data_IF_320598655425
#
_entry.id   IF_320598655425
#
_cell.length_a   1.000
_cell.length_b   1.000
_cell.length_c   1.000
_cell.angle_alpha   90.00
_cell.angle_beta   90.00
_cell.angle_gamma   90.00
#
_symmetry.space_group_name_H-M   'P 1'
#
loop_
_entity.id
_entity.type
_entity.pdbx_description
1 polymer ?
#
# COMPACT_ATOMS: atom_id res chain seq x y z
N UNK A 1 47.20 15.07 50.13
CA UNK A 1 46.29 15.46 48.76
C UNK A 1 46.73 14.44 47.87
N UNK A 2 46.41 13.11 47.55
CA UNK A 2 47.21 12.74 46.76
C UNK A 2 46.46 12.16 45.66
N UNK A 3 47.61 12.40 44.26
CA UNK A 3 46.52 12.66 43.21
C UNK A 3 46.74 10.99 42.67
N UNK A 4 45.34 10.03 42.57
CA UNK A 4 45.11 9.02 41.81
C UNK A 4 45.43 9.01 40.40
N UNK A 5 46.70 8.65 39.82
CA UNK A 5 46.79 8.79 37.94
C UNK A 5 45.94 7.72 37.64
N UNK A 6 44.85 7.42 36.91
CA UNK A 6 44.03 6.44 36.31
C UNK A 6 44.68 6.25 34.82
N UNK A 7 45.63 5.07 35.10
CA UNK A 7 46.44 4.75 34.10
C UNK A 7 45.43 3.97 33.02
N UNK A 8 45.29 4.41 31.81
CA UNK A 8 44.55 3.67 30.78
C UNK A 8 45.01 2.37 30.37
N UNK A 9 44.04 0.73 30.39
CA UNK A 9 44.81 0.07 30.31
C UNK A 9 44.35 -0.44 28.81
N UNK A 10 44.32 0.43 27.73
CA UNK A 10 44.62 0.39 26.07
C UNK A 10 45.69 -0.31 25.72
N UNK A 11 46.83 -0.47 26.04
CA UNK A 11 47.90 -1.12 25.22
C UNK A 11 48.50 -2.96 25.16
N UNK A 12 47.37 -3.37 26.35
CA UNK A 12 47.39 -5.02 25.58
C UNK A 12 47.18 -5.67 24.50
N UNK A 13 47.99 -6.76 23.89
CA UNK A 13 47.72 -7.46 22.71
C UNK A 13 46.67 -7.53 22.94
N UNK A 14 45.70 -7.91 23.23
CA UNK A 14 44.46 -8.22 23.33
C UNK A 14 43.02 -6.73 22.75
N UNK A 15 43.67 -5.93 23.30
CA UNK A 15 43.14 -4.96 23.16
C UNK A 15 42.84 -4.49 21.30
N UNK A 16 44.39 -4.67 21.14
CA UNK A 16 44.16 -4.48 19.13
C UNK A 16 43.40 -5.86 18.42
N UNK A 17 43.26 -6.85 18.77
CA UNK A 17 42.87 -8.10 18.34
C UNK A 17 41.31 -7.75 18.21
N UNK A 18 40.93 -7.62 19.36
CA UNK A 18 39.28 -7.09 19.96
C UNK A 18 39.09 -5.69 18.59
N UNK A 19 39.72 -4.78 18.49
CA UNK A 19 39.38 -3.70 17.85
C UNK A 19 39.41 -3.93 16.50
N UNK A 20 40.48 -5.12 16.00
CA UNK A 20 40.02 -5.29 14.59
C UNK A 20 39.14 -6.33 13.75
N UNK A 21 38.82 -6.83 14.90
CA UNK A 21 37.60 -7.74 14.91
C UNK A 21 36.36 -6.93 14.65
N UNK A 22 36.62 -5.81 15.80
CA UNK A 22 34.79 -5.37 15.62
C UNK A 22 35.29 -4.27 14.35
N UNK A 23 35.65 -4.04 13.49
CA UNK A 23 35.90 -3.51 12.30
C UNK A 23 35.84 -4.26 11.38
N UNK A 24 36.12 -5.41 10.72
CA UNK A 24 36.14 -6.31 10.70
C UNK A 24 34.57 -6.87 10.33
N UNK A 25 33.80 -6.57 11.28
CA UNK A 25 32.25 -7.12 11.52
C UNK A 25 31.58 -5.93 11.35
N UNK A 26 32.19 -4.57 11.44
CA UNK A 26 31.69 -3.50 11.05
C UNK A 26 31.47 -3.33 9.02
N UNK A 27 32.22 -3.50 8.71
CA UNK A 27 32.85 -3.27 7.32
C UNK A 27 31.77 -4.70 6.83
N UNK A 28 31.56 -5.77 7.22
CA UNK A 28 30.56 -7.03 7.09
C UNK A 28 29.10 -6.39 6.86
N UNK A 29 28.90 -5.43 7.88
CA UNK A 29 27.24 -5.33 7.99
C UNK A 29 26.72 -4.64 7.25
N UNK A 30 27.72 -3.49 7.06
CA UNK A 30 27.53 -2.20 6.00
C UNK A 30 28.06 -2.97 4.28
N UNK A 31 28.51 -3.75 4.11
CA UNK A 31 28.10 -4.35 2.64
C UNK A 31 26.83 -4.72 2.27
N UNK A 32 26.61 -5.63 3.67
CA UNK A 32 25.45 -6.78 3.31
C UNK A 32 23.99 -6.12 3.45
N UNK A 33 24.07 -4.55 4.10
CA UNK A 33 23.14 -3.63 4.00
C UNK A 33 22.72 -3.07 2.63
N UNK A 34 24.18 -2.53 2.08
CA UNK A 34 24.58 -2.54 0.73
C UNK A 34 23.80 -3.31 -0.57
N UNK A 35 24.15 -4.26 -0.23
CA UNK A 35 23.58 -5.56 -1.43
C UNK A 35 21.63 -5.41 -1.29
N UNK A 36 21.35 -5.06 -0.45
CA UNK A 36 19.92 -5.21 0.01
C UNK A 36 18.83 -4.29 -0.72
N UNK A 37 19.67 -2.96 -0.35
CA UNK A 37 19.11 -1.87 -1.18
C UNK A 37 19.19 -1.83 -2.61
N UNK A 38 20.04 -2.76 -3.68
CA UNK A 38 20.45 -2.64 -4.86
C UNK A 38 19.30 -3.59 -5.28
N UNK A 39 18.90 -4.55 -4.59
CA UNK A 39 17.78 -5.50 -4.83
C UNK A 39 16.48 -5.33 -4.51
N UNK A 40 15.93 -4.44 -4.03
CA UNK A 40 14.88 -3.92 -3.44
C UNK A 40 14.44 -2.72 -4.61
N UNK A 41 15.46 -2.17 -5.60
CA UNK A 41 15.20 -1.27 -6.75
C UNK A 41 14.76 -2.04 -7.60
N UNK A 42 14.60 -3.01 -7.92
CA UNK A 42 15.01 -4.22 -9.85
C UNK A 42 13.13 -4.87 -9.41
N UNK A 43 12.62 -4.48 -8.61
CA UNK A 43 11.07 -5.08 -8.65
C UNK A 43 9.91 -4.29 -9.19
N UNK A 44 10.34 -3.37 -10.02
CA UNK A 44 9.55 -2.84 -10.85
C UNK A 44 8.73 -3.80 -12.05
N UNK A 45 7.68 -3.90 -11.67
CA UNK A 45 6.58 -4.87 -12.66
C UNK A 45 6.45 -3.55 -13.64
N UNK A 46 6.38 -4.12 -15.00
CA UNK A 46 5.79 -3.47 -15.94
C UNK A 46 4.46 -3.95 -15.88
N UNK A 47 3.03 -3.13 -15.98
CA UNK A 47 1.59 -3.23 -16.02
C UNK A 47 1.48 -4.26 -17.24
N UNK A 48 1.05 -5.19 -17.24
CA UNK A 48 0.67 -6.00 -18.23
C UNK A 48 -0.63 -5.19 -19.36
N UNK A 49 -0.34 -5.28 -20.66
CA UNK A 49 -1.00 -5.05 -21.30
C UNK A 49 -2.11 -5.55 -21.37
N UNK A 50 -3.61 -5.51 -21.32
CA UNK A 50 -4.65 -5.54 -21.70
C UNK A 50 -5.46 -6.51 -20.52
N UNK A 51 -4.97 -6.00 -19.26
CA UNK A 51 -5.24 -6.61 -17.93
C UNK A 51 -6.16 -5.71 -17.37
N UNK A 52 -6.43 -4.50 -17.36
CA UNK A 52 -7.55 -3.66 -16.96
C UNK A 52 -8.16 -3.58 -15.40
N UNK A 53 -7.59 -4.91 -14.65
CA UNK A 53 -7.62 -5.51 -13.34
C UNK A 53 -7.89 -4.00 -12.25
N UNK A 54 -6.99 -3.59 -12.45
CA UNK A 54 -6.91 -1.79 -11.48
C UNK A 54 -8.04 -0.97 -12.54
N UNK A 55 -7.92 -1.18 -13.37
CA UNK A 55 -9.77 -0.05 -13.90
C UNK A 55 -10.81 -0.75 -13.91
N UNK A 56 -11.10 -1.77 -13.13
CA UNK A 56 -12.27 -2.60 -12.64
C UNK A 56 -12.57 -3.08 -11.41
N UNK A 57 -11.78 -3.10 -10.60
CA UNK A 57 -11.66 -4.00 -9.23
C UNK A 57 -11.67 -2.72 -8.13
N UNK A 58 -10.99 -1.91 -8.15
CA UNK A 58 -11.16 -0.44 -7.00
C UNK A 58 -11.95 0.63 -7.18
N UNK A 59 -12.66 1.29 -6.34
CA UNK A 59 -13.33 2.35 -6.04
C UNK A 59 -12.45 3.41 -6.29
N UNK A 60 -13.18 4.66 -7.37
CA UNK A 60 -12.28 5.63 -7.27
C UNK A 60 -13.17 6.82 -7.33
N UNK A 61 -13.10 7.80 -5.84
CA UNK A 61 -13.65 8.72 -5.65
C UNK A 61 -13.76 10.18 -6.25
N UNK A 62 -12.41 9.93 -7.03
CA UNK A 62 -12.26 11.32 -8.11
C UNK A 62 -13.00 11.01 -9.31
N UNK A 63 -13.43 12.40 -9.64
CA UNK A 63 -13.60 12.13 -10.98
C UNK A 63 -12.78 11.62 -12.51
N UNK A 64 -13.81 11.19 -13.12
CA UNK A 64 -13.37 10.79 -14.26
C UNK A 64 -13.77 10.90 -15.34
N UNK A 65 -13.10 11.77 -16.51
CA UNK A 65 -13.77 11.86 -17.67
C UNK A 65 -14.85 11.03 -17.96
N UNK A 66 -16.19 11.46 -17.71
CA UNK A 66 -17.75 10.62 -17.84
C UNK A 66 -18.08 9.92 -17.15
N UNK A 67 -17.52 10.01 -15.94
CA UNK A 67 -17.92 9.57 -14.57
C UNK A 67 -17.73 10.85 -13.49
N UNK A 68 -17.80 11.40 -13.46
CA UNK A 68 -17.75 13.10 -12.64
C UNK A 68 -17.92 12.72 -11.10
N UNK A 69 -18.82 11.43 -10.37
CA UNK A 69 -18.73 11.37 -9.24
C UNK A 69 -17.79 9.85 -9.13
N UNK A 70 -16.99 9.77 -9.76
CA UNK A 70 -15.87 8.41 -10.07
C UNK A 70 -16.06 7.29 -10.19
N UNK A 71 -15.68 6.17 -9.71
CA UNK A 71 -16.54 4.71 -10.23
C UNK A 71 -16.56 3.95 -8.44
N UNK A 72 -17.71 3.54 -9.18
CA UNK A 72 -17.79 2.29 -8.30
C UNK A 72 -16.76 1.26 -8.21
N UNK A 73 -16.57 0.39 -6.56
CA UNK A 73 -16.13 -0.57 -6.77
C UNK A 73 -16.44 -2.04 -7.63
N UNK A 74 -15.65 -3.06 -8.25
CA UNK A 74 -16.33 -4.41 -9.23
C UNK A 74 -16.89 -3.76 -10.57
N UNK A 75 -16.67 -2.26 -11.12
CA UNK A 75 -17.78 -1.37 -12.07
C UNK A 75 -16.36 -1.41 -13.02
N UNK A 76 -16.29 -1.82 -14.67
CA UNK A 76 -15.36 -0.94 -15.50
C UNK A 76 -15.22 0.50 -15.52
N UNK A 77 -13.78 1.02 -15.84
CA UNK A 77 -14.01 2.26 -16.03
C UNK A 77 -14.58 2.35 -17.38
N UNK A 78 -15.57 3.71 -17.72
CA UNK A 78 -15.77 3.87 -18.79
C UNK A 78 -14.81 4.05 -20.25
N UNK A 79 -13.41 4.51 -19.64
CA UNK A 79 -12.03 4.74 -20.39
C UNK A 79 -11.35 3.56 -20.69
N UNK A 80 -11.98 2.48 -19.98
CA UNK A 80 -10.97 0.85 -20.77
C UNK A 80 -11.90 0.75 -21.95
N UNK A 81 -10.80 0.49 -23.15
CA UNK A 81 -11.30 -0.25 -24.24
C UNK A 81 -12.08 -1.43 -24.13
N UNK A 82 -12.33 -2.27 -25.14
CA UNK A 82 -12.89 -3.65 -25.63
C UNK A 82 -11.41 -4.62 -25.16
N UNK A 83 -10.00 -3.90 -25.42
CA UNK A 83 -8.59 -4.83 -25.23
C UNK A 83 -8.10 -4.64 -24.07
N UNK A 84 -9.50 -4.18 -23.02
CA UNK A 84 -8.85 -4.02 -21.49
C UNK A 84 -7.71 -2.77 -21.27
N UNK A 85 -7.33 -1.72 -22.17
CA UNK A 85 -6.19 -0.92 -22.09
C UNK A 85 -7.07 0.77 -21.63
N UNK A 86 -6.51 1.39 -21.28
CA UNK A 86 -7.29 2.92 -20.32
C UNK A 86 -7.00 3.78 -22.07
N UNK A 87 -7.90 4.30 -22.10
CA UNK A 87 -8.12 5.09 -23.36
C UNK A 87 -7.25 6.66 -22.87
N UNK A 88 -7.23 7.10 -21.69
CA UNK A 88 -6.47 8.30 -21.46
C UNK A 88 -5.04 7.89 -20.32
N UNK A 89 -4.37 6.42 -20.71
CA UNK A 89 -3.30 6.42 -20.32
C UNK A 89 -2.47 7.63 -19.79
N UNK A 90 -1.83 8.23 -20.94
CA UNK A 90 -0.74 9.14 -21.42
C UNK A 90 -1.58 10.90 -21.05
N UNK A 91 -3.01 10.40 -20.95
CA UNK A 91 -4.13 12.01 -20.82
C UNK A 91 -3.38 12.99 -19.40
N UNK A 92 -3.01 14.09 -18.98
CA UNK A 92 -3.75 14.94 -18.26
C UNK A 92 -4.38 14.78 -17.55
N UNK A 93 -5.60 14.60 -17.94
CA UNK A 93 -6.92 14.38 -17.47
C UNK A 93 -7.20 12.97 -16.79
N UNK A 94 -5.92 12.06 -16.69
CA UNK A 94 -6.12 11.19 -16.02
C UNK A 94 -5.76 11.15 -14.54
N UNK A 95 -7.06 10.67 -13.92
CA UNK A 95 -6.90 11.21 -12.13
C UNK A 95 -5.49 10.51 -11.85
N UNK A 96 -5.32 11.54 -10.54
CA UNK A 96 -4.03 11.60 -9.89
C UNK A 96 -3.90 9.88 -9.33
N UNK A 97 -5.06 9.28 -8.69
CA UNK A 97 -5.14 8.30 -8.04
C UNK A 97 -5.20 6.75 -8.81
N UNK A 98 -5.31 6.95 -10.18
CA UNK A 98 -4.79 6.29 -11.23
C UNK A 98 -3.63 6.08 -12.06
N UNK A 99 -2.91 7.08 -12.01
CA UNK A 99 -2.01 7.53 -11.88
C UNK A 99 -0.68 7.07 -11.09
N UNK A 100 -1.00 7.41 -9.83
CA UNK A 100 0.10 6.74 -8.83
C UNK A 100 -0.01 5.34 -8.70
N UNK A 101 -0.82 4.47 -9.12
CA UNK A 101 -1.01 2.91 -8.97
C UNK A 101 -0.01 2.52 -9.57
N UNK A 102 1.11 2.15 -8.94
CA UNK A 102 2.23 1.02 -9.59
C UNK A 102 2.11 -0.53 -9.98
N UNK A 103 2.23 -1.32 -10.45
CA UNK A 103 1.98 -2.24 -10.71
C UNK A 103 3.15 -3.16 -9.90
N UNK A 104 2.94 -4.04 -9.11
CA UNK A 104 3.56 -4.81 -8.21
C UNK A 104 3.38 -6.09 -8.67
N UNK A 105 3.97 -7.28 -8.37
CA UNK A 105 4.37 -8.86 -8.25
C UNK A 105 3.01 -9.37 -7.40
N UNK A 106 3.05 -8.54 -5.88
CA UNK A 106 1.94 -9.31 -5.35
C UNK A 106 0.75 -8.81 -5.65
N UNK A 107 0.17 -7.26 -6.00
CA UNK A 107 -0.77 -6.92 -6.77
C UNK A 107 -1.19 -7.59 -8.28
N UNK A 108 -0.50 -7.83 -9.00
CA UNK A 108 -0.66 -8.23 -10.36
C UNK A 108 -0.52 -9.50 -10.89
N UNK A 109 0.03 -10.15 -9.95
CA UNK A 109 -0.06 -11.64 -9.96
C UNK A 109 0.69 -11.99 -11.70
N UNK A 110 0.26 -13.02 -11.77
CA UNK A 110 0.79 -14.08 -13.42
C UNK A 110 -0.55 -13.53 -14.10
N UNK A 111 -1.75 -13.16 -13.66
CA UNK A 111 -2.96 -13.26 -14.75
C UNK A 111 -3.93 -11.95 -14.42
N UNK A 112 -4.94 -11.98 -15.16
CA UNK A 112 -5.65 -10.64 -14.69
C UNK A 112 -6.28 -11.50 -14.04
N UNK A 113 -6.99 -12.75 -13.48
CA UNK A 113 -7.74 -13.32 -12.70
C UNK A 113 -6.75 -13.10 -11.14
N UNK A 114 -6.01 -13.35 -11.04
CA UNK A 114 -5.27 -13.01 -10.01
C UNK A 114 -4.85 -11.95 -9.40
N UNK A 115 -4.78 -10.62 -10.15
CA UNK A 115 -4.80 -9.16 -9.80
C UNK A 115 -6.61 -8.86 -9.63
N UNK A 116 -7.33 -9.50 -10.19
CA UNK A 116 -8.76 -8.87 -10.27
C UNK A 116 -9.38 -9.96 -8.85
N UNK A 117 -8.79 -10.72 -8.19
CA UNK A 117 -9.01 -11.22 -6.81
C UNK A 117 -8.14 -10.58 -5.21
N UNK A 118 -7.03 -10.35 -5.80
CA UNK A 118 -6.64 -9.20 -4.90
C UNK A 118 -6.90 -8.26 -5.04
N UNK A 119 -7.44 -7.59 -5.81
CA UNK A 119 -7.44 -5.99 -6.04
C UNK A 119 -9.07 -5.95 -5.08
N UNK A 120 -10.01 -7.32 -5.21
CA UNK A 120 -11.23 -7.10 -4.78
C UNK A 120 -11.16 -7.82 -3.60
N UNK A 121 -10.64 -8.14 -3.00
CA UNK A 121 -10.29 -8.82 -1.46
C UNK A 121 -9.64 -7.59 -0.82
N UNK A 122 -9.08 -6.47 -1.50
CA UNK A 122 -8.55 -5.52 -0.94
C UNK A 122 -9.31 -4.74 -0.90
N UNK A 123 -10.31 -3.88 -1.50
CA UNK A 123 -11.62 -3.44 -1.87
C UNK A 123 -12.66 -3.81 -0.69
N UNK A 124 -12.62 -5.36 -0.15
CA UNK A 124 -13.47 -5.53 0.82
C UNK A 124 -13.07 -5.31 1.90
N UNK A 125 -11.60 -5.02 1.99
CA UNK A 125 -10.97 -4.95 3.43
C UNK A 125 -10.85 -3.55 3.77
N UNK A 126 -10.66 -3.06 2.91
CA UNK A 126 -10.54 -1.47 3.40
C UNK A 126 -12.00 -0.44 3.15
N UNK A 127 -13.17 -1.21 2.39
CA UNK A 127 -14.34 -0.41 2.45
C UNK A 127 -14.77 -0.33 3.83
N UNK A 128 -15.24 1.19 3.89
CA UNK A 128 -15.95 1.82 5.32
C UNK A 128 -16.99 0.92 5.86
N UNK A 129 -16.85 0.36 6.86
CA UNK A 129 -17.51 -0.74 7.80
C UNK A 129 -19.09 0.00 7.83
N UNK A 130 -19.78 -0.36 6.18
CA UNK A 130 -21.26 0.40 7.10
C UNK A 130 -22.08 -0.70 7.88
N UNK A 131 -21.63 -1.72 8.10
CA UNK A 131 -22.04 -2.64 9.44
C UNK A 131 -22.68 -1.62 10.66
N UNK A 132 -21.36 -0.54 11.00
CA UNK A 132 -21.83 0.35 12.05
C UNK A 132 -22.83 1.77 11.49
N UNK A 133 -23.05 2.16 10.49
CA UNK A 133 -23.85 2.96 9.91
C UNK A 133 -25.61 2.54 10.17
N UNK A 134 -25.44 1.63 9.75
CA UNK A 134 -26.31 0.71 9.03
C UNK A 134 -27.24 0.03 10.73
N UNK A 135 -26.41 0.01 11.79
CA UNK A 135 -26.93 -0.13 13.07
C UNK A 135 -27.68 0.87 13.99
N UNK A 136 -26.86 1.94 13.50
CA UNK A 136 -27.03 3.42 14.06
C UNK A 136 -28.34 3.79 13.59
N UNK A 137 -28.18 3.52 11.83
CA UNK A 137 -29.94 4.52 11.47
C UNK A 137 -30.60 3.61 12.38
N UNK A 138 -30.54 1.84 12.43
CA UNK A 138 -31.45 0.76 13.08
C UNK A 138 -32.25 1.62 14.61
N UNK A 139 -31.06 1.76 14.91
CA UNK A 139 -31.59 2.13 16.59
C UNK A 139 -32.27 3.16 16.59
N UNK A 140 -31.85 4.34 15.81
CA UNK A 140 -32.55 5.86 15.43
C UNK A 140 -33.85 5.34 15.18
N UNK A 141 -34.03 4.77 14.24
CA UNK A 141 -35.23 3.93 13.66
C UNK A 141 -36.33 3.45 14.66
N UNK A 142 -35.90 2.47 15.31
CA UNK A 142 -36.47 1.79 16.38
C UNK A 142 -36.79 2.97 17.50
N UNK A 143 -36.20 3.76 18.26
CA UNK A 143 -36.55 4.82 19.09
C UNK A 143 -37.33 5.50 18.65
N UNK A 144 -37.29 5.99 17.20
CA UNK A 144 -38.45 6.97 16.67
C UNK A 144 -40.03 6.28 16.87
N UNK A 145 -39.70 5.07 16.27
CA UNK A 145 -41.01 4.20 16.39
C UNK A 145 -41.85 3.94 17.86
N UNK A 146 -40.96 3.75 18.26
CA UNK A 146 -41.46 3.39 20.36
C UNK A 146 -41.56 4.65 20.62
N UNK A 147 -41.18 5.78 20.71
CA UNK A 147 -41.52 7.28 20.92
C UNK A 147 -42.80 7.74 20.60
N UNK A 148 -43.45 7.42 19.38
CA UNK A 148 -44.65 7.73 18.72
C UNK A 148 -45.65 6.39 19.09
N UNK A 149 -45.24 5.45 19.78
CA UNK A 149 -46.51 4.80 20.37
C UNK A 149 -46.68 4.83 21.80
N UNK A 150 -45.96 5.51 22.33
CA UNK A 150 -46.40 6.06 23.66
C UNK A 150 -47.02 7.19 23.34
N UNK A 151 -47.54 8.24 22.84
CA UNK A 151 -48.06 9.28 22.46
C UNK A 151 -49.55 8.82 22.29
N UNK A 152 -49.89 7.79 22.04
CA UNK A 152 -51.24 7.83 21.37
C UNK A 152 -51.97 6.67 22.70
#
# INVERSE_FOLDING_TARGET
>A
MSKISRQSTRDGPFGQVVFALLLVQKRWYCARSSIRWLTLREQRMECRPGCGACCTAPSISSPIPGMPDGKPANTPCIQLDEQQRCKIFTSPLRPKACAGLQASAEMCGNSRQQAMTWLIDLEMLTAPSTSLIRSKQNRVAIIITIANQNTA
#
